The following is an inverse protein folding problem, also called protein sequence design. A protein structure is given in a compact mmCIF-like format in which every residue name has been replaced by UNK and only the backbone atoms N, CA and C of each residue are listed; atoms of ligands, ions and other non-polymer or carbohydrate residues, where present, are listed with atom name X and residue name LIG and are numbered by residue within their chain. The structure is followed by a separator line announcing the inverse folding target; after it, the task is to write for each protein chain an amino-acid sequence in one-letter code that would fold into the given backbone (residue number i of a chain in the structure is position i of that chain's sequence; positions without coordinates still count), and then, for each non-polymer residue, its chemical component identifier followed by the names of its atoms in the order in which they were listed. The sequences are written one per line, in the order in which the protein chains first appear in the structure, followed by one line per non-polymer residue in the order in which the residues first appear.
data_IF_244874160659
#
_entry.id   IF_244874160659
#
_cell.length_a   1.000
_cell.length_b   1.000
_cell.length_c   1.000
_cell.angle_alpha   90.00
_cell.angle_beta   90.00
_cell.angle_gamma   90.00
#
_symmetry.space_group_name_H-M   'P 1'
#
loop_
_entity.id
_entity.type
_entity.pdbx_description
1 polymer ?
#
# COMPACT_ATOMS: atom_id res chain seq x y z
N UNK A 1 -7.00 8.71 5.27
CA UNK A 1 -6.96 7.41 5.85
C UNK A 1 -8.40 7.17 6.17
N UNK A 2 -8.59 6.00 5.86
CA UNK A 2 -10.09 5.34 6.23
C UNK A 2 -9.89 4.35 6.84
N UNK A 3 -9.84 4.27 8.28
CA UNK A 3 -10.00 3.00 8.84
C UNK A 3 -8.18 2.63 8.81
N UNK A 4 -7.99 1.88 8.17
CA UNK A 4 -6.82 0.73 7.44
C UNK A 4 -6.59 0.89 6.04
N UNK A 5 -6.76 1.89 5.90
CA UNK A 5 -7.12 2.27 3.53
C UNK A 5 -5.52 3.13 3.71
N UNK A 6 -4.42 2.86 3.10
CA UNK A 6 -3.86 4.18 2.37
C UNK A 6 -3.95 4.13 1.10
N UNK A 7 -4.05 5.64 0.46
CA UNK A 7 -4.12 6.05 -1.14
C UNK A 7 -2.92 5.99 -1.38
N UNK A 8 -2.32 5.95 -2.38
CA UNK A 8 -0.90 6.19 -2.88
C UNK A 8 -1.33 6.41 -4.64
N UNK A 9 -1.10 8.41 -4.71
CA UNK A 9 -0.65 8.09 -6.09
C UNK A 9 0.67 8.81 -6.47
N UNK A 10 1.22 7.85 -7.49
CA UNK A 10 2.44 7.75 -8.04
C UNK A 10 2.17 8.26 -9.39
N UNK A 11 3.50 8.24 -10.25
CA UNK A 11 3.55 8.31 -11.51
C UNK A 11 3.73 6.50 -12.42
N UNK A 12 3.59 6.22 -13.13
CA UNK A 12 3.47 5.02 -13.58
C UNK A 12 4.70 3.94 -13.87
N UNK A 13 5.98 4.90 -14.35
CA UNK A 13 7.28 4.89 -14.10
C UNK A 13 7.86 4.44 -12.70
N UNK A 14 7.36 4.80 -11.28
CA UNK A 14 7.32 4.69 -10.26
C UNK A 14 6.52 4.03 -9.34
N UNK A 15 5.82 3.32 -10.01
CA UNK A 15 4.86 2.37 -8.96
C UNK A 15 5.45 1.46 -8.39
N UNK A 16 6.56 0.95 -9.13
CA UNK A 16 7.51 -0.52 -8.42
C UNK A 16 7.74 -0.24 -7.05
N UNK A 17 8.59 1.21 -7.57
CA UNK A 17 9.55 1.65 -6.38
C UNK A 17 8.54 2.08 -5.05
N UNK A 18 7.42 2.66 -5.82
CA UNK A 18 6.70 3.30 -4.47
C UNK A 18 6.14 2.42 -3.87
N UNK A 19 5.63 1.41 -4.46
CA UNK A 19 4.92 0.11 -3.65
C UNK A 19 6.13 -0.82 -2.79
N UNK A 20 7.34 -1.04 -3.39
CA UNK A 20 8.02 -1.69 -2.41
C UNK A 20 8.49 -0.79 -1.00
N UNK A 21 8.40 0.41 -1.38
CA UNK A 21 8.23 1.64 -0.05
C UNK A 21 7.26 1.35 1.26
N UNK A 22 6.15 1.47 0.50
CA UNK A 22 4.85 1.47 1.09
C UNK A 22 4.55 0.09 1.95
N UNK A 23 4.97 -0.91 1.16
CA UNK A 23 4.77 -2.40 1.95
C UNK A 23 5.53 -2.81 2.72
N UNK A 24 7.01 -2.03 2.49
CA UNK A 24 7.71 -2.23 3.44
C UNK A 24 7.51 -1.29 5.43
N UNK A 25 6.97 -0.26 5.00
CA UNK A 25 6.70 0.48 5.60
C UNK A 25 5.30 0.13 6.51
N UNK A 26 4.82 0.07 5.73
CA UNK A 26 3.11 -0.97 6.75
C UNK A 26 3.29 -1.97 7.18
N UNK A 27 4.50 -3.10 7.05
CA UNK A 27 4.59 -4.60 7.65
C UNK A 27 4.96 -3.91 8.90
N UNK A 28 6.26 -3.01 8.78
CA UNK A 28 7.18 -2.95 9.91
C UNK A 28 6.75 -1.72 10.76
N UNK A 29 5.42 -0.76 10.46
CA UNK A 29 4.91 0.02 11.42
C UNK A 29 4.30 -0.69 12.98
N UNK A 30 4.52 -1.66 13.61
CA UNK A 30 4.49 -2.09 14.91
C UNK A 30 5.14 -3.24 15.14
N UNK A 31 5.92 -3.76 15.97
CA UNK A 31 6.33 -5.12 16.28
C UNK A 31 5.19 -5.89 16.87
N UNK A 32 4.17 -6.92 16.27
CA UNK A 32 3.63 -7.59 17.16
C UNK A 32 4.28 -9.30 16.47
N UNK A 33 3.09 -9.85 17.83
CA UNK A 33 3.69 -11.14 17.92
C UNK A 33 2.81 -11.81 16.68
N UNK A 34 2.43 -11.38 15.84
CA UNK A 34 1.88 -12.21 14.56
C UNK A 34 2.17 -11.15 13.45
N UNK A 35 2.53 -11.93 12.45
CA UNK A 35 3.08 -10.86 10.91
C UNK A 35 2.00 -9.78 10.83
N UNK A 36 2.26 -8.36 10.53
CA UNK A 36 0.90 -7.93 9.99
C UNK A 36 1.17 -8.24 8.37
N UNK A 37 -0.14 -8.47 7.96
CA UNK A 37 -0.49 -8.70 6.55
C UNK A 37 -1.17 -7.54 5.92
N UNK A 38 -0.50 -7.35 4.15
CA UNK A 38 -1.07 -6.08 3.85
C UNK A 38 -1.30 -6.16 2.08
N UNK A 39 -2.46 -5.81 1.84
CA UNK A 39 -2.58 -6.10 0.37
C UNK A 39 -2.09 -4.25 -0.22
N UNK A 40 -2.28 -4.75 -1.16
CA UNK A 40 -2.17 -3.65 -2.55
C UNK A 40 -2.37 -3.91 -3.82
N UNK A 41 -3.10 -2.98 -4.06
CA UNK A 41 -3.44 -2.71 -5.76
C UNK A 41 -3.58 -1.73 -6.41
N UNK A 42 -3.02 -1.53 -7.78
CA UNK A 42 -3.20 -0.41 -8.76
C UNK A 42 -3.99 -0.06 -9.38
N UNK A 43 -4.74 1.00 -9.91
CA UNK A 43 -5.46 1.54 -10.73
C UNK A 43 -5.54 3.27 -10.70
N UNK A 44 -5.91 3.53 -12.36
CA UNK A 44 -5.88 4.94 -12.89
C UNK A 44 -7.15 5.46 -12.15
N UNK A 45 -8.11 4.76 -11.56
CA UNK A 45 -8.86 5.35 -10.05
C UNK A 45 -9.26 4.96 -9.21
N UNK A 46 -9.36 5.05 -8.23
CA UNK A 46 -9.45 5.00 -7.02
C UNK A 46 -10.42 3.36 -6.92
N UNK A 47 -11.50 3.30 -7.58
CA UNK A 47 -12.43 2.05 -7.68
C UNK A 47 -11.88 1.10 -8.35
N UNK A 48 -10.86 1.30 -9.31
CA UNK A 48 -9.87 0.37 -9.84
C UNK A 48 -8.88 -0.25 -8.80
N UNK A 49 -8.38 0.72 -7.81
CA UNK A 49 -7.16 0.76 -7.06
C UNK A 49 -7.50 -0.12 -5.61
N UNK A 50 -9.04 -0.71 -5.83
CA UNK A 50 -9.78 -1.41 -4.42
C UNK A 50 -9.76 -2.65 -4.61
N UNK A 51 -9.60 -2.99 -5.47
CA UNK A 51 -10.31 -4.73 -6.04
C UNK A 51 -8.03 -5.28 -6.12
#
# INVERSE_FOLDING_TARGET
QVHDEVIVEAKKSDAKAVEEIVLGSMREAASLRVPLEINAAWGDSWASAKS
#
